data_IF_420877900479
#
_entry.id   IF_420877900479
#
_cell.length_a   1.000
_cell.length_b   1.000
_cell.length_c   1.000
_cell.angle_alpha   90.00
_cell.angle_beta   90.00
_cell.angle_gamma   90.00
#
_symmetry.space_group_name_H-M   'P 1'
#
loop_
_entity.id
_entity.type
_entity.pdbx_description
1 polymer ?
#
# COMPACT_ATOMS: atom_id res chain seq x y z
N UNK A 1 -6.03 20.31 -4.99
CA UNK A 1 -5.20 19.66 -5.53
C UNK A 1 -5.32 18.64 -6.45
N UNK A 2 -5.31 18.89 -7.59
CA UNK A 2 -5.21 17.74 -8.52
C UNK A 2 -4.28 16.56 -8.43
N UNK A 3 -4.63 15.18 -7.93
CA UNK A 3 -3.42 14.54 -8.41
C UNK A 3 -3.14 14.02 -9.73
N UNK A 4 -1.72 14.19 -10.55
CA UNK A 4 -1.84 13.71 -11.98
C UNK A 4 -2.08 12.34 -11.68
N UNK A 5 -2.89 11.14 -12.22
CA UNK A 5 -3.00 9.82 -12.54
C UNK A 5 -1.59 9.43 -13.36
N UNK A 6 -0.39 9.11 -12.94
CA UNK A 6 0.22 8.42 -13.32
C UNK A 6 -0.04 7.72 -14.30
N UNK A 7 0.35 7.49 -16.22
CA UNK A 7 -0.08 6.19 -16.75
C UNK A 7 0.29 5.19 -16.40
N UNK A 8 -0.70 3.77 -15.84
CA UNK A 8 0.27 2.78 -15.42
C UNK A 8 1.23 2.17 -16.68
N UNK A 9 2.28 2.26 -16.40
CA UNK A 9 3.65 1.71 -16.99
C UNK A 9 3.87 0.50 -16.78
N UNK A 10 3.95 -0.41 -17.40
CA UNK A 10 4.89 -1.79 -16.71
C UNK A 10 5.91 -2.12 -16.34
N UNK A 11 6.93 -1.18 -17.02
CA UNK A 11 7.91 -0.39 -16.60
C UNK A 11 7.57 -0.25 -14.85
N UNK A 12 7.28 0.83 -14.41
CA UNK A 12 6.81 1.43 -12.92
C UNK A 12 6.96 0.13 -12.26
N UNK A 13 5.78 -0.81 -12.41
CA UNK A 13 5.12 -1.97 -11.61
C UNK A 13 6.23 -2.53 -11.42
N UNK A 14 7.27 -3.21 -12.41
CA UNK A 14 8.62 -4.12 -12.08
C UNK A 14 9.68 -3.26 -11.26
N UNK A 15 10.01 -2.10 -11.31
CA UNK A 15 10.64 -1.31 -10.32
C UNK A 15 10.73 -1.43 -9.10
N UNK A 16 8.95 -0.90 -8.97
CA UNK A 16 8.19 -1.68 -7.34
C UNK A 16 8.78 -2.63 -6.54
N UNK A 17 8.52 -3.43 -7.41
CA UNK A 17 8.23 -4.87 -6.83
C UNK A 17 9.91 -4.98 -7.08
N UNK A 18 10.98 -4.91 -7.99
CA UNK A 18 12.12 -5.33 -7.39
C UNK A 18 12.54 -4.54 -6.42
N UNK A 19 12.37 -3.18 -6.20
CA UNK A 19 12.89 -2.42 -5.20
C UNK A 19 11.90 -2.94 -3.83
N UNK A 20 11.04 -3.11 -3.74
CA UNK A 20 10.13 -3.49 -2.47
C UNK A 20 10.30 -5.08 -1.63
N UNK A 21 10.68 -6.24 -3.45
CA UNK A 21 11.21 -6.98 -2.72
C UNK A 21 12.41 -7.20 -1.97
N UNK A 22 13.32 -6.46 -2.73
CA UNK A 22 14.67 -6.63 -2.10
C UNK A 22 14.79 -5.56 -1.14
N UNK A 23 14.00 -4.75 -0.50
CA UNK A 23 14.16 -4.07 1.15
C UNK A 23 13.70 -5.10 2.06
N UNK A 24 12.58 -6.04 1.70
CA UNK A 24 11.98 -7.12 2.10
C UNK A 24 13.22 -8.45 2.77
N UNK A 25 14.13 -8.63 1.90
CA UNK A 25 15.61 -9.37 2.19
C UNK A 25 15.24 -10.56 0.63
N UNK A 26 14.46 -10.41 -0.13
CA UNK A 26 14.13 -11.10 -1.18
C UNK A 26 15.79 -11.08 -2.37
N UNK A 27 16.20 -12.34 -3.06
CA UNK A 27 17.07 -11.44 -3.93
C UNK A 27 16.27 -11.62 -5.80
N UNK A 28 16.07 -10.58 -6.27
CA UNK A 28 15.53 -10.34 -7.45
C UNK A 28 16.90 -10.11 -8.50
N UNK A 29 16.28 -10.58 -9.98
CA UNK A 29 17.30 -10.60 -11.25
C UNK A 29 16.01 -10.18 -12.26
N UNK A 30 16.54 -9.26 -13.04
CA UNK A 30 15.74 -8.75 -14.30
C UNK A 30 16.25 -10.00 -15.00
N UNK A 31 15.13 -10.87 -15.69
CA UNK A 31 15.50 -11.62 -16.29
C UNK A 31 14.73 -11.65 -17.96
N UNK A 32 14.03 -10.16 -17.89
CA UNK A 32 13.61 -9.72 -19.59
C UNK A 32 12.95 -8.19 -18.97
N UNK A 33 12.45 -7.57 -19.99
CA UNK A 33 12.00 -6.12 -19.77
C UNK A 33 10.71 -6.49 -18.77
N UNK A 34 9.95 -7.16 -18.77
CA UNK A 34 8.53 -8.01 -17.99
C UNK A 34 8.60 -8.51 -17.20
N UNK A 35 9.66 -9.08 -16.76
CA UNK A 35 10.05 -10.41 -15.87
C UNK A 35 10.66 -10.10 -14.86
N UNK A 36 10.70 -10.48 -13.73
CA UNK A 36 11.70 -10.36 -12.63
C UNK A 36 11.63 -11.77 -11.89
N UNK A 37 12.87 -12.62 -11.69
CA UNK A 37 13.39 -13.68 -11.11
C UNK A 37 13.34 -13.34 -9.73
N UNK A 38 13.01 -14.03 -9.27
CA UNK A 38 12.72 -13.82 -7.56
C UNK A 38 13.36 -15.04 -6.69
N UNK A 39 13.96 -14.84 -5.93
CA UNK A 39 14.40 -15.57 -4.65
C UNK A 39 14.20 -15.24 -3.27
N UNK A 40 12.98 -15.93 -2.65
CA UNK A 40 12.92 -15.27 -1.26
C UNK A 40 12.72 -16.40 -0.16
N UNK A 41 13.37 -15.82 1.20
CA UNK A 41 13.03 -16.96 2.18
C UNK A 41 12.45 -15.58 3.43
N UNK A 42 11.41 -15.93 5.01
CA UNK A 42 11.07 -15.44 5.58
C UNK A 42 10.35 -14.07 5.47
N UNK A 43 10.34 -13.18 5.43
CA UNK A 43 9.33 -12.11 5.01
C UNK A 43 8.93 -12.00 3.92
N UNK A 44 9.61 -12.23 2.88
CA UNK A 44 9.69 -11.76 1.58
C UNK A 44 8.64 -12.91 1.27
N UNK A 45 9.40 -13.75 1.14
CA UNK A 45 8.55 -15.77 1.23
C UNK A 45 7.37 -15.57 1.64
N UNK A 46 7.02 -14.87 2.46
CA UNK A 46 5.29 -14.52 3.18
C UNK A 46 4.40 -14.06 2.19
N UNK A 47 4.60 -13.84 1.28
CA UNK A 47 3.89 -12.76 0.27
C UNK A 47 3.59 -13.96 -1.20
N UNK A 48 4.18 -15.55 -0.58
CA UNK A 48 3.51 -16.75 -1.51
C UNK A 48 2.96 -17.85 -0.55
N UNK A 49 4.44 -17.72 0.62
CA UNK A 49 4.03 -18.80 1.36
C UNK A 49 3.76 -18.32 2.96
N UNK A 50 2.69 -19.08 3.58
CA UNK A 50 2.23 -18.59 4.78
C UNK A 50 3.69 -19.10 6.25
N UNK A 51 4.15 -20.38 5.99
CA UNK A 51 5.24 -20.59 6.68
C UNK A 51 6.50 -19.39 6.31
N UNK A 52 6.29 -18.69 5.22
CA UNK A 52 7.89 -18.10 4.91
C UNK A 52 9.04 -19.23 4.36
N UNK A 53 8.48 -20.50 3.93
CA UNK A 53 9.54 -21.25 3.65
C UNK A 53 9.91 -20.73 2.26
N UNK A 54 11.47 -21.04 1.29
CA UNK A 54 12.04 -20.92 0.36
C UNK A 54 11.02 -20.68 -0.81
N UNK A 55 10.71 -19.39 -1.83
CA UNK A 55 9.92 -19.47 -2.84
C UNK A 55 11.13 -18.99 -3.75
N UNK A 56 10.86 -19.82 -5.28
CA UNK A 56 11.87 -19.50 -5.74
C UNK A 56 10.52 -19.54 -7.49
N UNK A 57 10.81 -18.56 -8.48
CA UNK A 57 9.43 -18.14 -9.07
C UNK A 57 10.18 -16.84 -9.93
N UNK A 58 9.21 -16.48 -10.95
CA UNK A 58 9.47 -15.56 -11.87
C UNK A 58 7.64 -14.99 -11.77
N UNK A 59 8.03 -13.79 -11.88
CA UNK A 59 6.77 -12.94 -11.75
C UNK A 59 6.77 -12.03 -13.60
N UNK A 60 5.43 -12.25 -13.59
CA UNK A 60 5.76 -11.31 -15.08
C UNK A 60 4.49 -9.72 -15.21
N UNK A 61 4.90 -9.34 -15.76
CA UNK A 61 4.57 -8.04 -15.84
C UNK A 61 3.65 -7.74 -16.73
N UNK A 62 1.70 -7.65 -16.74
CA UNK A 62 1.40 -7.32 -18.05
C UNK A 62 0.59 -6.14 -17.96
N UNK A 63 0.12 -5.32 -18.82
CA UNK A 63 -0.77 -4.10 -19.02
C UNK A 63 -1.97 -4.69 -18.96
N UNK A 64 -2.75 -4.01 -18.09
CA UNK A 64 -4.25 -4.43 -17.65
C UNK A 64 -5.25 -4.63 -19.01
N UNK A 65 -4.95 -4.94 -19.72
CA UNK A 65 -5.59 -5.03 -20.77
C UNK A 65 -6.27 -6.47 -21.34
N UNK A 66 -4.91 -7.29 -20.89
CA UNK A 66 -5.25 -8.75 -21.53
C UNK A 66 -6.31 -9.90 -20.81
N UNK A 67 -7.30 -10.31 -20.46
CA UNK A 67 -7.92 -11.07 -20.43
C UNK A 67 -7.76 -12.67 -20.35
N UNK A 68 -6.31 -13.03 -20.62
CA UNK A 68 -6.43 -14.66 -20.90
C UNK A 68 -5.94 -15.31 -19.58
N UNK A 69 -6.14 -16.24 -19.57
CA UNK A 69 -5.96 -16.99 -17.88
C UNK A 69 -4.69 -17.12 -17.37
N UNK A 70 -3.87 -16.47 -17.02
CA UNK A 70 -3.32 -15.53 -16.56
C UNK A 70 -3.19 -16.84 -15.06
N UNK A 71 -1.61 -16.52 -14.00
CA UNK A 71 -1.50 -17.40 -13.26
C UNK A 71 -1.51 -16.43 -11.82
N UNK A 72 -2.25 -16.39 -11.54
CA UNK A 72 -2.54 -15.23 -9.85
C UNK A 72 -1.48 -14.72 -9.20
N UNK A 73 -0.74 -16.14 -9.02
CA UNK A 73 0.43 -16.13 -8.13
C UNK A 73 2.04 -15.73 -8.87
N UNK A 74 2.06 -15.78 -10.04
CA UNK A 74 3.19 -15.40 -10.91
C UNK A 74 2.85 -13.71 -11.85
N UNK A 75 1.34 -14.03 -12.35
CA UNK A 75 1.32 -12.58 -12.84
C UNK A 75 1.16 -11.01 -12.28
N UNK A 76 1.66 -10.09 -12.58
CA UNK A 76 1.66 -9.00 -11.92
C UNK A 76 1.06 -8.20 -13.32
N UNK A 77 -0.17 -7.19 -12.23
CA UNK A 77 -0.89 -6.34 -12.76
C UNK A 77 -1.64 -5.36 -11.81
N UNK A 78 -1.62 -3.97 -12.17
CA UNK A 78 -2.13 -2.74 -11.21
C UNK A 78 -3.02 -3.54 -10.36
N UNK A 79 -2.93 -3.63 -9.51
CA UNK A 79 -4.03 -3.86 -8.29
C UNK A 79 -4.67 -5.20 -8.29
N UNK A 80 -3.61 -6.36 -8.42
CA UNK A 80 -3.69 -7.90 -8.50
C UNK A 80 -3.52 -7.98 -6.38
N UNK A 81 -3.94 -9.11 -6.25
CA UNK A 81 -3.82 -9.49 -4.57
C UNK A 81 -1.94 -9.48 -4.19
N UNK A 82 -0.98 -9.85 -5.10
CA UNK A 82 0.58 -9.75 -4.76
C UNK A 82 0.70 -8.18 -4.36
N UNK A 83 0.58 -7.11 -5.16
CA UNK A 83 0.81 -5.80 -5.20
C UNK A 83 0.41 -5.64 -3.60
N UNK A 84 -0.86 -5.97 -3.47
CA UNK A 84 -1.33 -5.26 -1.72
C UNK A 84 -0.68 -6.00 -0.85
N UNK A 85 -0.34 -7.55 -1.07
CA UNK A 85 0.35 -8.07 -0.04
C UNK A 85 1.92 -7.43 0.71
N UNK A 86 2.60 -7.11 -0.96
CA UNK A 86 4.20 -6.34 -0.92
C UNK A 86 3.26 -5.02 -0.38
N UNK A 87 3.08 -4.46 -0.77
CA UNK A 87 2.49 -2.91 0.23
C UNK A 87 2.32 -3.03 2.04
N UNK A 88 1.30 -3.99 1.81
CA UNK A 88 1.29 -4.06 3.40
C UNK A 88 2.71 -4.67 4.22
N UNK A 89 3.24 -5.52 3.27
CA UNK A 89 4.50 -5.99 4.25
C UNK A 89 5.55 -4.77 4.33
N UNK A 90 6.10 -4.32 3.41
CA UNK A 90 6.31 -2.70 3.47
C UNK A 90 5.67 -2.21 3.98
N UNK A 91 4.45 -1.54 4.61
CA UNK A 91 4.01 -0.90 5.25
C UNK A 91 4.43 -1.41 6.80
N UNK A 92 4.55 -2.66 6.95
CA UNK A 92 4.50 -3.12 8.55
C UNK A 92 6.04 -2.80 8.85
N UNK A 93 6.89 -3.11 7.83
CA UNK A 93 8.44 -2.98 8.30
C UNK A 93 8.36 -1.44 8.17
N UNK A 94 7.86 -0.55 7.44
CA UNK A 94 7.92 1.04 7.93
C UNK A 94 6.87 1.55 8.86
N UNK A 95 6.23 0.75 9.53
CA UNK A 95 4.81 1.33 10.99
C UNK A 95 5.66 1.49 11.78
N UNK A 96 6.99 0.76 11.90
CA UNK A 96 8.01 0.92 13.05
C UNK A 96 7.98 2.31 13.37
N UNK A 97 8.32 3.13 12.37
CA UNK A 97 8.82 4.35 12.52
C UNK A 97 7.90 5.60 12.38
N UNK A 98 6.72 5.45 12.76
CA UNK A 98 5.61 6.89 12.98
C UNK A 98 4.37 6.00 13.30
N UNK A 99 4.62 5.92 14.29
CA UNK A 99 3.17 6.50 15.40
C UNK A 99 3.29 7.04 16.31
N UNK A 100 3.59 8.18 15.78
CA UNK A 100 3.75 9.62 16.79
C UNK A 100 2.43 9.36 17.74
N UNK A 101 2.40 8.62 18.81
CA UNK A 101 1.44 8.16 19.62
C UNK A 101 1.55 9.50 20.51
N UNK A 102 0.28 10.75 20.46
CA UNK A 102 0.53 11.61 21.16
C UNK A 102 0.47 11.34 22.45
N UNK A 103 1.09 11.38 23.39
CA UNK A 103 0.55 11.21 24.82
C UNK A 103 -0.88 11.22 25.18
N UNK A 104 -1.51 10.69 25.65
CA UNK A 104 -3.03 10.58 26.02
C UNK A 104 -2.79 11.20 27.72
N UNK A 105 -1.49 11.55 28.31
CA UNK A 105 -1.59 12.05 29.29
C UNK A 105 -2.52 13.34 30.04
N UNK A 106 -2.93 13.76 29.45
CA UNK A 106 -3.63 14.84 29.71
C UNK A 106 -5.04 14.91 29.00
N UNK A 107 -6.35 15.42 30.25
CA UNK A 107 -7.46 15.53 29.71
C UNK A 107 -7.54 16.28 28.51
N UNK A 108 -8.22 15.22 27.99
CA UNK A 108 -8.35 15.18 26.11
C UNK A 108 -9.88 16.36 26.23
N UNK A 109 -9.69 17.10 25.89
CA UNK A 109 -10.60 18.13 25.48
C UNK A 109 -11.27 18.28 23.99
N UNK A 110 -12.56 17.52 23.78
CA UNK A 110 -12.83 17.39 23.05
C UNK A 110 -12.68 19.07 21.68
N UNK A 111 -12.25 18.71 20.39
CA UNK A 111 -12.37 19.88 19.58
C UNK A 111 -13.52 20.57 19.43
N UNK A 112 -13.49 22.01 19.57
CA UNK A 112 -14.39 23.04 19.64
C UNK A 112 -15.42 22.47 18.05
N UNK A 113 -16.68 22.59 18.34
CA UNK A 113 -17.69 22.56 17.11
C UNK A 113 -17.42 22.97 15.85
N UNK A 114 -17.07 24.19 15.60
CA UNK A 114 -16.71 25.58 15.07
C UNK A 114 -15.30 25.20 14.17
N UNK A 115 -14.56 24.89 15.08
CA UNK A 115 -13.38 24.01 14.75
C UNK A 115 -13.43 22.85 13.48
N UNK A 116 -13.81 21.78 13.61
CA UNK A 116 -14.25 20.80 13.60
C UNK A 116 -15.10 20.61 12.29
N UNK A 117 -15.86 21.93 12.26
CA UNK A 117 -16.26 22.09 10.95
C UNK A 117 -15.68 22.84 10.09
N UNK A 118 -14.97 23.68 10.04
CA UNK A 118 -14.49 24.52 9.68
C UNK A 118 -12.96 23.44 8.97
N UNK A 119 -12.55 22.42 9.81
CA UNK A 119 -11.40 21.60 9.21
C UNK A 119 -11.94 20.61 8.41
N UNK A 120 -13.89 20.07 8.28
CA UNK A 120 -14.80 19.10 7.58
C UNK A 120 -14.15 20.24 6.24
N UNK A 121 -15.04 21.15 6.23
CA UNK A 121 -15.16 21.94 5.18
C UNK A 121 -14.01 22.29 4.03
N UNK A 122 -12.71 22.04 4.84
CA UNK A 122 -11.85 22.63 4.34
C UNK A 122 -10.97 21.17 3.51
N UNK A 123 -11.69 20.23 4.25
CA UNK A 123 -10.83 19.18 3.36
C UNK A 123 -11.97 18.61 2.43
N UNK A 124 -12.99 18.74 2.53
CA UNK A 124 -14.16 18.13 1.80
C UNK A 124 -14.88 19.11 0.47
N UNK A 125 -14.73 20.06 1.11
CA UNK A 125 -15.15 21.66 0.20
C UNK A 125 -16.66 22.06 0.54
N UNK A 126 -17.18 22.66 0.16
CA UNK A 126 -18.56 23.27 0.11
C UNK A 126 -19.76 21.96 -0.18
N UNK A 127 -19.35 21.08 -1.27
CA UNK A 127 -19.80 20.04 -1.57
C UNK A 127 -20.91 18.59 -0.68
N UNK A 128 -19.69 19.28 0.90
CA UNK A 128 -20.57 18.19 1.84
C UNK A 128 -21.19 18.99 3.11
N UNK A 129 -22.68 19.52 2.67
CA UNK A 129 -23.57 20.31 3.37
C UNK A 129 -23.80 18.81 4.65
N UNK A 130 -22.51 18.66 5.60
CA UNK A 130 -22.40 18.01 6.50
C UNK A 130 -22.06 19.21 7.88
N UNK A 131 -22.87 18.66 8.94
CA UNK A 131 -22.83 19.87 10.24
C UNK A 131 -23.17 19.13 11.25
N UNK A 132 -22.07 19.14 12.34
CA UNK A 132 -22.32 18.88 13.46
C UNK A 132 -23.31 18.69 14.09
N UNK A 133 -24.43 18.22 14.40
CA UNK A 133 -25.30 18.26 15.24
C UNK A 133 -25.24 17.91 16.86
N UNK A 134 -24.81 17.35 17.21
CA UNK A 134 -24.46 16.74 18.81
C UNK A 134 -22.76 17.65 19.12
N UNK A 135 -22.39 18.10 19.95
CA UNK A 135 -21.09 18.42 20.25
C UNK A 135 -20.12 16.98 20.86
N UNK A 136 -19.17 16.82 20.47
CA UNK A 136 -18.30 15.81 20.72
C UNK A 136 -18.06 16.07 22.44
N UNK A 137 -18.41 14.24 22.41
CA UNK A 137 -18.25 14.27 24.17
C UNK A 137 -16.74 13.80 24.55
N UNK A 138 -16.46 13.87 26.24
CA UNK A 138 -14.92 13.24 27.04
C UNK A 138 -15.32 12.04 26.57
N UNK A 139 -14.18 11.33 26.65
CA UNK A 139 -14.33 9.78 26.36
C UNK A 139 -13.92 9.70 27.74
#
# INVERSE_FOLDING_TARGET
MKFQKIPPRPEYLIDFFEEGLSSLGAVCERSWHDRLEVLAEGEAARLWRNDGDLFSGELCFRDGGSPEAGNPETEVFPGCPLTFRLVEALWAHHAAHSRVCLSTGGVMKPPAHDVAQKLWQAQFGPCADWRLTTPFRPA
#
